data_IF_690463309423
#
_entry.id   IF_690463309423
#
_cell.length_a   1.000
_cell.length_b   1.000
_cell.length_c   1.000
_cell.angle_alpha   90.00
_cell.angle_beta   90.00
_cell.angle_gamma   90.00
#
_symmetry.space_group_name_H-M   'P 1'
#
loop_
_entity.id
_entity.type
_entity.pdbx_description
1 polymer ?
#
# COMPACT_ATOMS: atom_id res chain seq x y z
N UNK A 1 -40.86 -25.20 62.34
CA UNK A 1 -41.63 -26.46 61.74
C UNK A 1 -43.28 -25.97 62.48
N UNK A 2 -43.83 -26.26 61.33
CA UNK A 2 -45.23 -25.65 61.21
C UNK A 2 -46.01 -24.67 61.30
N UNK A 3 -46.91 -23.76 60.84
CA UNK A 3 -48.54 -24.11 59.73
C UNK A 3 -48.61 -23.00 59.28
N UNK A 4 -48.86 -22.99 58.23
CA UNK A 4 -50.14 -22.42 57.36
C UNK A 4 -51.10 -20.85 57.98
N UNK A 5 -51.43 -20.23 57.34
CA UNK A 5 -52.42 -19.22 57.88
C UNK A 5 -53.19 -19.09 56.20
N UNK A 6 -54.15 -19.31 56.39
CA UNK A 6 -55.04 -19.00 55.00
C UNK A 6 -55.69 -17.36 55.01
N UNK A 7 -55.86 -16.47 53.57
CA UNK A 7 -56.06 -15.75 53.42
C UNK A 7 -57.91 -15.24 54.15
N UNK A 8 -57.48 -13.67 53.72
CA UNK A 8 -58.78 -12.70 53.31
C UNK A 8 -58.37 -11.49 53.20
N UNK A 9 -58.12 -11.21 51.79
CA UNK A 9 -59.62 -10.55 50.85
C UNK A 9 -59.11 -9.19 51.02
N UNK A 10 -58.85 -8.37 49.88
CA UNK A 10 -58.79 -6.87 49.71
C UNK A 10 -59.04 -6.63 47.83
N UNK A 11 -60.49 -6.82 47.74
CA UNK A 11 -60.55 -6.75 46.12
C UNK A 11 -60.12 -5.10 45.79
N UNK A 12 -59.44 -4.85 44.35
CA UNK A 12 -60.04 -3.96 43.57
C UNK A 12 -59.61 -3.47 42.46
N UNK A 13 -60.38 -4.24 41.86
CA UNK A 13 -61.26 -3.32 40.73
C UNK A 13 -60.39 -3.14 39.65
N UNK A 14 -59.85 -4.42 38.42
CA UNK A 14 -59.07 -3.79 37.17
C UNK A 14 -60.08 -3.46 36.06
N UNK A 15 -60.07 -2.17 35.42
CA UNK A 15 -60.37 -1.54 34.66
C UNK A 15 -60.12 -2.14 32.84
N UNK A 16 -60.65 -3.44 32.29
CA UNK A 16 -60.66 -3.84 31.50
C UNK A 16 -60.62 -2.63 30.11
N UNK A 17 -59.30 -2.14 29.63
CA UNK A 17 -59.39 -1.54 28.34
C UNK A 17 -58.29 -2.12 27.55
N UNK A 18 -58.92 -2.29 26.61
CA UNK A 18 -58.62 -3.16 25.37
C UNK A 18 -57.88 -2.44 24.25
N UNK A 19 -56.54 -2.57 24.49
CA UNK A 19 -55.70 -2.28 23.43
C UNK A 19 -55.57 -2.78 21.93
N UNK A 20 -56.52 -2.18 21.27
CA UNK A 20 -55.98 -2.34 19.97
C UNK A 20 -54.44 -2.43 19.39
N UNK A 21 -53.43 -4.08 19.46
CA UNK A 21 -52.41 -3.98 18.90
C UNK A 21 -52.40 -3.44 17.83
N UNK A 22 -51.85 -2.31 17.58
CA UNK A 22 -51.24 -1.52 16.32
C UNK A 22 -50.05 -2.40 16.02
N UNK A 23 -50.01 -3.65 15.68
CA UNK A 23 -48.31 -4.39 14.92
C UNK A 23 -48.31 -3.83 14.09
N UNK A 24 -47.26 -2.70 13.76
CA UNK A 24 -46.36 -2.29 13.30
C UNK A 24 -45.68 -3.34 12.83
N UNK A 25 -45.57 -4.00 11.56
CA UNK A 25 -45.17 -5.01 10.66
C UNK A 25 -43.81 -4.03 10.01
N UNK A 26 -42.95 -3.76 11.15
CA UNK A 26 -40.96 -3.35 10.54
C UNK A 26 -40.32 -4.68 10.00
N UNK A 27 -41.20 -4.75 8.30
CA UNK A 27 -40.73 -5.70 7.75
C UNK A 27 -39.16 -4.91 7.27
N UNK A 28 -38.30 -5.63 8.32
CA UNK A 28 -36.78 -5.69 7.97
C UNK A 28 -36.39 -6.17 6.36
N UNK A 29 -36.30 -5.14 6.21
CA UNK A 29 -35.72 -4.94 4.39
C UNK A 29 -34.40 -5.21 4.67
N UNK A 30 -33.95 -6.34 3.85
CA UNK A 30 -32.72 -6.70 3.94
C UNK A 30 -32.00 -5.40 3.44
N UNK A 31 -31.12 -5.36 3.95
CA UNK A 31 -29.77 -4.19 3.67
C UNK A 31 -29.39 -4.26 2.15
N UNK A 32 -29.84 -3.20 1.40
CA UNK A 32 -29.10 -2.47 0.11
C UNK A 32 -27.55 -3.48 -0.20
N UNK A 33 -27.18 -4.14 -1.25
CA UNK A 33 -25.78 -4.60 -1.30
C UNK A 33 -25.50 -4.39 -3.05
N UNK A 34 -23.86 -3.67 -2.82
CA UNK A 34 -23.09 -3.53 -4.17
C UNK A 34 -22.39 -4.65 -4.49
N UNK A 35 -22.65 -5.69 -5.28
CA UNK A 35 -21.82 -6.42 -6.06
C UNK A 35 -20.61 -6.09 -7.22
N UNK A 36 -19.80 -5.88 -6.56
CA UNK A 36 -18.46 -5.73 -7.80
C UNK A 36 -18.19 -6.94 -8.91
N UNK A 37 -17.50 -6.34 -9.85
CA UNK A 37 -16.90 -7.01 -10.91
C UNK A 37 -15.61 -8.22 -10.64
N UNK A 38 -15.09 -8.22 -9.19
CA UNK A 38 -14.42 -9.06 -8.48
C UNK A 38 -15.06 -10.02 -7.29
N UNK A 39 -16.71 -9.94 -7.64
CA UNK A 39 -17.35 -10.99 -6.70
C UNK A 39 -17.78 -10.63 -5.60
N UNK A 40 -16.63 -9.36 -4.71
CA UNK A 40 -16.85 -8.70 -3.61
C UNK A 40 -18.42 -8.33 -3.26
N UNK A 41 -18.97 -8.28 -1.90
CA UNK A 41 -20.29 -7.94 -1.90
C UNK A 41 -20.36 -6.96 -0.62
N UNK A 42 -20.85 -5.54 -0.91
CA UNK A 42 -21.18 -4.71 0.22
C UNK A 42 -22.33 -4.70 0.60
N UNK A 43 -22.72 -4.39 2.19
CA UNK A 43 -23.41 -3.84 2.45
C UNK A 43 -24.07 -2.65 3.03
N UNK A 44 -25.03 -1.54 2.93
CA UNK A 44 -25.19 -0.32 3.16
C UNK A 44 -26.61 -0.25 2.94
N UNK A 45 -27.29 0.81 1.98
CA UNK A 45 -27.67 1.70 1.99
C UNK A 45 -27.98 2.79 0.50
N UNK A 46 -28.36 2.47 -0.22
CA UNK A 46 -28.56 3.17 -1.70
C UNK A 46 -29.24 4.33 -1.14
N UNK A 47 -28.87 5.54 -0.92
CA UNK A 47 -29.34 6.83 -0.35
C UNK A 47 -29.92 7.72 -1.96
N UNK A 48 -29.27 7.92 -2.78
CA UNK A 48 -29.95 8.44 -4.34
C UNK A 48 -29.29 7.82 -5.41
N UNK A 49 -30.50 7.72 -6.46
CA UNK A 49 -30.19 7.21 -7.91
C UNK A 49 -30.14 8.22 -8.71
N UNK A 50 -29.13 8.69 -9.38
CA UNK A 50 -28.92 9.64 -10.42
C UNK A 50 -28.96 8.76 -11.82
N UNK A 51 -29.93 8.58 -12.32
CA UNK A 51 -30.21 7.51 -13.35
C UNK A 51 -29.70 8.19 -14.96
N UNK A 52 -29.52 9.75 -15.45
CA UNK A 52 -28.90 10.62 -16.37
C UNK A 52 -27.72 10.26 -16.25
N UNK A 53 -27.00 10.68 -15.10
CA UNK A 53 -25.51 10.27 -14.89
C UNK A 53 -24.63 8.96 -14.51
N UNK A 54 -26.03 8.21 -14.74
CA UNK A 54 -25.46 6.54 -14.52
C UNK A 54 -24.53 6.31 -13.09
N UNK A 55 -24.83 7.21 -11.63
CA UNK A 55 -24.97 6.54 -10.86
C UNK A 55 -25.64 6.76 -9.44
N UNK A 56 -25.00 6.55 -8.61
CA UNK A 56 -26.03 6.67 -7.06
C UNK A 56 -25.26 6.55 -6.00
N UNK A 57 -25.34 7.01 -4.90
CA UNK A 57 -25.04 7.39 -3.94
C UNK A 57 -24.82 6.12 -2.43
N UNK A 58 -23.99 5.85 -2.09
CA UNK A 58 -24.75 4.70 -1.16
C UNK A 58 -23.76 4.63 0.04
N UNK A 59 -24.50 4.73 1.34
CA UNK A 59 -24.06 4.78 2.54
C UNK A 59 -24.07 3.25 3.10
N UNK A 60 -22.27 3.32 3.71
CA UNK A 60 -22.10 2.02 4.02
C UNK A 60 -22.22 1.93 5.68
N UNK A 61 -21.98 1.45 6.54
CA UNK A 61 -21.24 1.45 8.01
C UNK A 61 -20.10 0.15 7.99
N UNK A 62 -18.92 0.62 8.18
CA UNK A 62 -17.36 -0.02 8.54
C UNK A 62 -16.98 0.28 9.82
N UNK A 63 -16.52 -0.38 10.58
CA UNK A 63 -16.32 -0.08 12.15
C UNK A 63 -16.63 0.65 12.67
N UNK A 64 -17.87 1.14 12.63
CA UNK A 64 -19.00 2.11 13.75
C UNK A 64 -18.85 3.41 13.02
N UNK A 65 -18.36 3.59 11.46
CA UNK A 65 -18.39 4.82 11.07
C UNK A 65 -19.06 4.86 9.78
N UNK A 66 -19.91 5.61 9.55
CA UNK A 66 -20.58 5.56 8.18
C UNK A 66 -20.10 6.43 7.24
N UNK A 67 -19.70 6.01 6.26
CA UNK A 67 -19.50 6.65 4.90
C UNK A 67 -20.18 6.38 3.39
N UNK A 68 -20.52 7.75 3.20
CA UNK A 68 -21.19 7.75 1.99
C UNK A 68 -20.43 7.98 0.58
N UNK A 69 -20.76 7.32 -0.50
CA UNK A 69 -20.30 7.20 -1.43
C UNK A 69 -21.23 7.38 -2.73
N UNK A 70 -20.41 8.03 -3.90
CA UNK A 70 -21.20 8.23 -5.33
C UNK A 70 -20.38 7.16 -6.00
N UNK A 71 -21.40 6.15 -6.75
CA UNK A 71 -20.77 4.76 -7.21
C UNK A 71 -21.55 5.12 -8.73
N UNK A 72 -20.35 5.02 -9.82
CA UNK A 72 -20.95 5.02 -11.33
C UNK A 72 -21.30 3.34 -11.50
N UNK A 73 -22.00 3.12 -12.44
CA UNK A 73 -22.80 1.99 -13.05
C UNK A 73 -21.61 1.23 -13.19
N UNK A 74 -20.44 1.80 -14.05
CA UNK A 74 -19.31 0.67 -14.83
C UNK A 74 -19.00 0.58 -14.32
N UNK A 75 -18.75 1.11 -12.90
CA UNK A 75 -18.10 -0.16 -11.50
C UNK A 75 -18.38 -0.85 -10.74
N UNK A 76 -19.74 -0.80 -10.86
CA UNK A 76 -20.68 -2.58 -9.66
C UNK A 76 -21.08 -2.88 -10.85
N UNK A 77 -21.28 -4.23 -10.81
CA UNK A 77 -21.22 -5.48 -11.18
C UNK A 77 -23.00 -5.64 -11.27
N UNK A 78 -23.32 -5.24 -9.82
CA UNK A 78 -25.05 -5.61 -9.67
C UNK A 78 -24.98 -4.72 -8.41
N UNK A 79 -26.37 -4.30 -8.38
CA UNK A 79 -27.00 -3.88 -6.93
C UNK A 79 -28.20 -4.57 -6.78
N UNK A 80 -28.35 -4.86 -5.29
CA UNK A 80 -29.77 -5.06 -4.50
C UNK A 80 -30.04 -3.69 -3.84
N UNK A 81 -31.46 -3.29 -4.17
CA UNK A 81 -31.78 -2.18 -4.11
C UNK A 81 -33.47 -2.86 -3.82
N UNK A 82 -34.11 -2.76 -2.87
CA UNK A 82 -35.32 -2.99 -2.18
C UNK A 82 -35.65 -4.68 -2.53
N UNK A 83 -34.38 -5.32 -2.18
CA UNK A 83 -34.76 -7.10 -2.35
C UNK A 83 -34.79 -7.17 -3.56
N UNK A 84 -34.59 -6.62 -4.79
CA UNK A 84 -34.59 -6.92 -6.06
C UNK A 84 -33.00 -6.37 -6.67
N UNK A 85 -32.81 -7.23 -6.98
CA UNK A 85 -31.16 -7.12 -7.84
C UNK A 85 -31.70 -6.75 -9.38
N UNK A 86 -30.35 -5.93 -9.46
CA UNK A 86 -30.29 -5.14 -10.87
C UNK A 86 -28.92 -5.57 -10.95
N UNK A 87 -28.69 -6.13 -12.48
CA UNK A 87 -27.36 -5.86 -13.02
C UNK A 87 -26.91 -4.80 -13.57
N UNK A 88 -25.95 -3.97 -13.50
CA UNK A 88 -25.61 -2.90 -14.00
C UNK A 88 -24.47 -2.79 -15.02
N UNK A 89 -23.99 -3.88 -15.18
CA UNK A 89 -22.50 -4.38 -15.73
C UNK A 89 -23.21 -5.57 -16.34
N UNK A 90 -23.47 -6.41 -17.88
CA UNK A 90 -23.47 -7.57 -18.03
C UNK A 90 -21.99 -8.26 -18.28
N UNK A 91 -21.96 -9.42 -17.73
CA UNK A 91 -20.35 -10.20 -17.61
C UNK A 91 -20.53 -10.32 -19.43
N UNK A 92 -20.15 -10.09 -20.18
CA UNK A 92 -19.52 -10.10 -21.63
C UNK A 92 -19.62 -9.05 -22.77
N UNK A 93 -18.99 -8.23 -22.51
CA UNK A 93 -18.47 -6.89 -23.28
C UNK A 93 -17.46 -5.88 -23.23
N UNK A 94 -16.44 -6.61 -23.64
CA UNK A 94 -14.92 -5.61 -23.70
C UNK A 94 -15.68 -4.44 -25.19
N UNK A 95 -16.21 -3.30 -24.22
CA UNK A 95 -15.31 -2.18 -25.09
C UNK A 95 -14.50 -1.34 -23.77
N UNK A 96 -12.88 -1.87 -23.67
CA UNK A 96 -12.20 -1.08 -23.45
C UNK A 96 -12.18 0.00 -24.73
N UNK A 97 -12.87 1.22 -24.63
CA UNK A 97 -13.15 2.10 -25.84
C UNK A 97 -11.76 2.64 -25.25
N UNK A 98 -10.33 2.80 -25.99
CA UNK A 98 -8.79 3.43 -25.58
C UNK A 98 -9.14 4.63 -25.75
N UNK A 99 -9.75 5.45 -25.17
CA UNK A 99 -9.39 6.55 -24.85
C UNK A 99 -8.27 6.89 -24.32
N UNK A 100 -7.20 6.64 -25.31
CA UNK A 100 -5.56 6.96 -24.55
C UNK A 100 -5.36 8.51 -24.35
N UNK A 101 -5.80 8.47 -23.00
CA UNK A 101 -5.18 10.14 -22.16
C UNK A 101 -3.98 9.54 -21.05
N UNK A 102 -2.24 9.01 -22.02
CA UNK A 102 -1.38 9.17 -21.34
C UNK A 102 -0.84 8.58 -20.29
N UNK A 103 -0.25 7.47 -20.03
CA UNK A 103 0.85 7.01 -19.06
C UNK A 103 1.49 5.91 -19.63
N UNK A 104 3.20 5.63 -20.18
CA UNK A 104 3.68 5.20 -21.25
C UNK A 104 3.35 3.67 -21.30
N UNK A 105 3.01 2.84 -22.65
CA UNK A 105 2.95 2.34 -22.92
C UNK A 105 3.57 0.93 -22.16
N UNK A 106 3.02 0.08 -21.44
CA UNK A 106 3.33 -1.13 -20.76
C UNK A 106 4.10 -1.88 -21.81
N UNK A 107 5.48 -1.68 -21.86
CA UNK A 107 6.37 -2.54 -22.84
C UNK A 107 6.35 -3.85 -22.18
N UNK A 108 5.72 -4.73 -23.30
CA UNK A 108 5.58 -6.12 -22.78
C UNK A 108 6.66 -7.04 -23.33
N UNK A 109 7.40 -7.38 -22.83
CA UNK A 109 8.88 -8.35 -22.98
C UNK A 109 8.25 -9.86 -22.77
N UNK A 110 9.37 -11.12 -23.49
CA UNK A 110 9.10 -12.06 -23.45
C UNK A 110 10.23 -12.04 -22.54
N UNK A 111 10.47 -13.84 -22.06
CA UNK A 111 11.17 -14.23 -20.91
C UNK A 111 12.86 -13.91 -21.50
N UNK A 112 13.01 -14.51 -22.94
CA UNK A 112 14.13 -14.28 -23.50
C UNK A 112 14.88 -13.21 -23.45
N UNK A 113 13.90 -12.08 -23.71
CA UNK A 113 14.25 -10.65 -24.06
C UNK A 113 14.51 -9.80 -22.53
N UNK A 114 13.66 -9.93 -21.41
CA UNK A 114 14.33 -9.94 -20.38
C UNK A 114 15.19 -10.42 -19.93
N UNK A 115 15.46 -11.28 -19.92
CA UNK A 115 16.79 -12.43 -19.23
C UNK A 115 18.21 -11.31 -20.28
N UNK A 116 17.67 -11.48 -21.77
CA UNK A 116 19.85 -10.76 -22.44
C UNK A 116 19.33 -9.01 -21.68
N UNK A 117 17.97 -8.26 -21.49
CA UNK A 117 17.81 -7.24 -21.36
C UNK A 117 18.76 -6.88 -19.78
N UNK A 118 18.49 -7.79 -19.04
CA UNK A 118 19.33 -8.04 -17.43
C UNK A 118 20.63 -8.08 -17.46
N UNK A 119 20.93 -9.30 -18.33
CA UNK A 119 22.61 -9.44 -18.58
C UNK A 119 23.35 -8.32 -19.09
N UNK A 120 22.62 -7.33 -20.09
CA UNK A 120 23.37 -6.50 -20.71
C UNK A 120 23.38 -5.58 -20.17
N UNK A 121 22.81 -5.08 -19.06
CA UNK A 121 22.75 -4.13 -18.16
C UNK A 121 23.37 -4.23 -16.96
N UNK A 122 23.10 -5.45 -16.23
CA UNK A 122 23.67 -6.08 -15.02
C UNK A 122 25.12 -6.41 -15.00
N UNK A 123 25.55 -6.87 -15.95
CA UNK A 123 27.22 -7.29 -16.32
C UNK A 123 27.96 -5.57 -16.71
N UNK A 124 27.21 -4.51 -16.63
CA UNK A 124 28.12 -3.34 -16.90
C UNK A 124 27.93 -2.49 -15.98
N UNK A 125 29.46 -2.31 -15.37
CA UNK A 125 29.37 -1.55 -14.40
C UNK A 125 28.73 -0.20 -14.64
N UNK A 126 27.70 0.64 -13.75
CA UNK A 126 27.19 1.95 -13.69
C UNK A 126 28.12 2.58 -14.30
N UNK A 127 28.30 4.48 -15.33
CA UNK A 127 29.45 4.73 -15.29
C UNK A 127 29.98 6.05 -14.47
N UNK A 128 28.96 5.97 -12.69
CA UNK A 128 29.45 6.60 -11.88
C UNK A 128 30.08 5.65 -11.05
N UNK A 129 30.56 4.80 -11.20
CA UNK A 129 31.26 3.51 -10.31
C UNK A 129 32.24 3.98 -9.85
N UNK A 130 33.05 3.86 -10.87
CA UNK A 130 34.76 4.24 -10.72
C UNK A 130 34.98 5.17 -10.45
N UNK A 131 34.61 6.61 -10.58
CA UNK A 131 34.33 8.00 -10.14
C UNK A 131 34.13 8.11 -9.03
N UNK A 132 33.18 7.27 -8.21
CA UNK A 132 32.85 7.49 -6.82
C UNK A 132 33.49 7.41 -5.72
N UNK A 133 33.85 8.19 -5.17
CA UNK A 133 34.99 8.28 -3.66
C UNK A 133 34.07 7.74 -2.90
N UNK A 134 34.62 6.58 -1.98
CA UNK A 134 34.36 6.00 -1.04
C UNK A 134 34.53 6.65 0.10
N UNK A 135 33.53 6.92 1.06
CA UNK A 135 33.10 7.74 2.49
C UNK A 135 33.41 7.06 3.66
N UNK A 136 33.22 6.10 3.72
CA UNK A 136 32.72 5.23 4.68
C UNK A 136 34.21 5.24 6.13
N UNK A 137 33.85 4.66 7.21
CA UNK A 137 34.80 5.29 7.87
C UNK A 137 36.09 4.67 7.90
N UNK A 138 37.37 4.56 8.54
CA UNK A 138 38.39 4.15 8.13
C UNK A 138 38.21 2.62 9.51
N UNK A 139 38.18 2.50 10.60
CA UNK A 139 37.40 1.40 11.41
C UNK A 139 36.31 0.09 10.98
N UNK A 140 35.94 0.42 9.55
CA UNK A 140 35.19 -0.42 9.08
C UNK A 140 35.64 -1.38 8.66
N UNK A 141 34.64 -3.08 9.18
CA UNK A 141 35.39 -4.20 9.25
C UNK A 141 35.38 -4.71 7.79
N UNK A 142 35.49 -4.97 6.87
CA UNK A 142 35.25 -4.96 5.44
C UNK A 142 35.21 -6.49 5.35
N UNK A 143 35.68 -7.59 6.13
CA UNK A 143 35.46 -8.93 6.54
C UNK A 143 33.88 -9.51 6.71
N UNK A 144 32.70 -7.95 7.01
CA UNK A 144 31.84 -8.06 7.51
C UNK A 144 31.42 -9.96 7.21
N UNK A 145 31.36 -10.34 8.75
CA UNK A 145 30.77 -11.50 9.10
C UNK A 145 29.20 -11.77 8.50
N UNK A 146 28.56 -13.13 8.09
CA UNK A 146 27.23 -13.13 8.24
C UNK A 146 26.32 -12.75 8.95
N UNK A 147 27.18 -12.99 10.85
CA UNK A 147 26.80 -12.22 11.74
C UNK A 147 27.53 -11.27 12.87
N UNK A 148 27.04 -10.35 12.92
CA UNK A 148 27.44 -8.95 13.61
C UNK A 148 27.90 -9.43 14.74
N UNK A 149 29.01 -9.29 15.54
CA UNK A 149 29.41 -9.60 16.68
C UNK A 149 29.32 -8.23 17.49
N UNK A 150 29.20 -8.47 18.79
CA UNK A 150 29.02 -7.15 19.72
C UNK A 150 28.02 -6.23 19.68
N UNK A 151 27.78 -4.99 20.31
CA UNK A 151 26.66 -4.24 19.92
C UNK A 151 26.75 -3.68 18.80
N UNK A 152 25.26 -2.72 18.41
CA UNK A 152 25.07 -2.16 17.14
C UNK A 152 26.49 -0.92 17.14
N UNK A 153 27.19 -1.14 15.86
CA UNK A 153 28.27 -0.34 15.77
C UNK A 153 28.41 0.38 14.23
N UNK A 154 28.17 0.91 13.81
CA UNK A 154 28.06 1.40 12.17
C UNK A 154 29.23 2.15 11.66
N UNK A 155 30.30 2.33 12.46
CA UNK A 155 31.84 2.29 12.12
C UNK A 155 32.72 1.72 12.12
N UNK A 156 31.84 0.72 12.29
CA UNK A 156 32.55 -0.86 12.39
C UNK A 156 31.78 -2.38 11.42
N UNK A 157 30.85 -2.49 11.57
CA UNK A 157 30.11 -2.92 11.12
C UNK A 157 29.55 -2.49 9.48
N UNK A 158 29.78 -3.19 8.77
CA UNK A 158 29.43 -3.35 6.53
C UNK A 158 27.57 -2.83 7.18
N UNK A 159 27.10 -3.49 7.05
CA UNK A 159 25.19 -4.26 7.07
C UNK A 159 24.59 -2.95 7.99
N UNK A 160 25.23 -2.45 9.35
CA UNK A 160 24.97 -1.80 10.34
C UNK A 160 25.39 -0.38 9.49
N UNK A 161 26.64 -0.13 9.16
CA UNK A 161 26.82 1.16 8.04
C UNK A 161 26.24 1.48 7.25
N UNK A 162 25.38 0.48 6.48
CA UNK A 162 24.76 0.54 5.07
C UNK A 162 23.16 1.08 5.75
N UNK A 163 22.73 0.11 6.88
CA UNK A 163 21.15 0.47 7.83
C UNK A 163 21.42 1.94 7.87
N UNK A 164 22.56 2.50 8.60
CA UNK A 164 22.40 3.55 9.89
C UNK A 164 22.81 4.90 8.98
N UNK A 165 23.73 4.53 8.07
CA UNK A 165 24.35 5.78 7.24
C UNK A 165 23.90 6.10 6.02
N UNK A 166 24.12 4.74 5.26
CA UNK A 166 23.98 4.88 3.88
C UNK A 166 22.36 4.91 3.13
N UNK A 167 21.36 3.81 4.05
CA UNK A 167 20.86 4.36 3.36
C UNK A 167 19.53 5.60 3.73
N UNK A 168 19.69 6.35 4.84
CA UNK A 168 18.46 7.55 5.10
C UNK A 168 19.69 8.54 4.63
N UNK A 169 21.01 8.63 3.55
CA UNK A 169 21.49 9.57 3.20
C UNK A 169 21.44 9.58 1.54
N UNK A 170 21.10 10.72 0.90
CA UNK A 170 21.15 9.84 -0.89
C UNK A 170 22.88 10.20 -1.43
N UNK A 171 23.38 11.21 -0.93
CA UNK A 171 25.03 11.33 -1.12
C UNK A 171 25.69 10.14 -0.36
N UNK A 172 25.46 9.46 0.05
CA UNK A 172 25.80 8.08 0.46
C UNK A 172 25.79 6.66 -0.36
N UNK A 173 24.59 6.83 -0.88
CA UNK A 173 24.00 5.96 -1.93
C UNK A 173 25.22 5.27 -2.90
N UNK A 174 25.69 5.97 -4.26
CA UNK A 174 26.84 5.81 -4.53
C UNK A 174 27.96 5.06 -3.64
N UNK A 175 28.62 6.25 -2.92
CA UNK A 175 29.83 5.58 -1.89
C UNK A 175 29.16 4.24 -1.58
N UNK A 176 28.07 4.09 -1.33
CA UNK A 176 27.68 2.67 -0.36
C UNK A 176 27.57 1.20 -1.41
N UNK A 177 27.15 1.72 -2.60
CA UNK A 177 26.98 0.66 -3.53
C UNK A 177 28.55 0.05 -4.03
N UNK A 178 29.32 1.46 -4.10
CA UNK A 178 30.98 1.37 -4.33
C UNK A 178 31.46 -0.04 -3.20
N UNK A 179 31.42 0.32 -1.97
CA UNK A 179 31.63 -0.49 -0.94
C UNK A 179 31.36 -1.69 -0.77
N UNK A 180 29.81 -1.98 -1.51
CA UNK A 180 29.65 -3.35 -1.28
C UNK A 180 30.16 -4.19 -2.94
N UNK A 181 30.72 -3.72 -3.84
CA UNK A 181 31.68 -4.15 -4.68
C UNK A 181 32.89 -4.29 -4.55
N UNK A 182 33.58 -3.48 -3.44
CA UNK A 182 35.11 -4.21 -2.78
C UNK A 182 34.83 -5.14 -1.95
N UNK A 183 33.46 -5.09 -1.03
CA UNK A 183 33.58 -6.62 0.05
C UNK A 183 33.09 -7.92 -1.12
N UNK A 184 32.51 -7.82 -2.29
CA UNK A 184 32.44 -8.37 -3.27
C UNK A 184 33.92 -9.29 -3.91
N UNK A 185 34.99 -8.38 -4.12
CA UNK A 185 36.36 -8.73 -4.22
C UNK A 185 36.57 -9.88 -2.97
N UNK A 186 36.77 -9.03 -1.73
CA UNK A 186 37.41 -9.62 -0.66
C UNK A 186 36.81 -11.14 0.05
N UNK A 187 35.03 -11.73 -0.99
CA UNK A 187 34.57 -12.60 -1.09
C UNK A 187 34.70 -13.91 -1.95
N UNK A 188 35.40 -12.93 -2.77
CA UNK A 188 35.38 -14.16 -3.91
C UNK A 188 35.47 -15.78 -3.87
N UNK A 189 36.13 -16.01 -3.09
CA UNK A 189 36.65 -17.06 -2.18
C UNK A 189 35.85 -17.36 -0.91
N UNK A 190 34.47 -16.93 -0.64
CA UNK A 190 33.74 -17.32 -0.28
C UNK A 190 31.98 -17.29 -0.56
N UNK A 191 31.89 -18.46 -0.73
CA UNK A 191 30.17 -18.27 -1.86
C UNK A 191 29.31 -18.15 -1.06
N UNK A 192 29.33 -18.46 0.60
CA UNK A 192 27.78 -17.65 1.45
C UNK A 192 28.14 -16.11 1.59
N UNK A 193 29.55 -15.41 1.46
CA UNK A 193 29.29 -14.24 1.87
C UNK A 193 29.40 -13.33 0.46
N UNK A 194 30.18 -14.13 -0.29
CA UNK A 194 29.63 -13.08 -1.96
C UNK A 194 28.34 -13.33 -2.54
N UNK A 195 27.45 -14.29 -2.32
CA UNK A 195 26.32 -14.48 -2.44
C UNK A 195 25.42 -13.60 -1.40
N UNK A 196 25.73 -13.54 -0.21
CA UNK A 196 25.03 -12.12 0.43
C UNK A 196 25.67 -10.66 -0.10
N UNK A 197 26.42 -10.71 -0.59
CA UNK A 197 27.10 -9.30 -1.00
C UNK A 197 26.43 -9.07 -2.35
N UNK A 198 26.19 -10.09 -3.06
CA UNK A 198 25.03 -10.15 -4.78
C UNK A 198 23.63 -9.49 -3.51
N UNK A 199 23.76 -10.34 -3.18
CA UNK A 199 21.73 -10.12 -2.50
C UNK A 199 22.05 -8.34 -2.25
N UNK A 200 22.43 -8.13 -1.03
CA UNK A 200 22.77 -6.83 -1.12
C UNK A 200 23.25 -5.33 -1.76
N UNK A 201 23.64 -6.39 -2.69
CA UNK A 201 23.76 -5.30 -4.28
C UNK A 201 22.85 -5.09 -5.15
N UNK A 202 21.79 -6.25 -5.18
CA UNK A 202 20.59 -6.36 -5.81
C UNK A 202 19.62 -5.61 -4.74
N UNK A 203 19.62 -5.83 -4.04
CA UNK A 203 18.64 -4.65 -3.05
C UNK A 203 18.57 -3.47 -2.98
N UNK A 204 20.09 -3.28 -3.08
CA UNK A 204 20.18 -1.33 -3.32
C UNK A 204 20.32 -0.69 -4.44
N UNK A 205 20.46 -1.71 -5.64
CA UNK A 205 19.86 -1.17 -6.83
C UNK A 205 18.74 -1.11 -6.61
N UNK A 206 18.02 -2.14 -6.33
CA UNK A 206 16.02 -1.86 -6.45
C UNK A 206 16.23 -0.73 -5.66
N UNK A 207 16.14 -0.92 -4.43
CA UNK A 207 15.63 0.31 -3.53
C UNK A 207 16.29 2.00 -3.33
N UNK A 208 17.42 2.18 -3.75
CA UNK A 208 17.98 3.19 -3.68
C UNK A 208 18.10 4.06 -5.45
N UNK A 209 17.62 3.28 -6.76
CA UNK A 209 18.36 3.78 -7.51
C UNK A 209 16.97 3.09 -8.71
N UNK A 210 16.18 2.27 -7.82
CA UNK A 210 14.90 1.32 -8.70
C UNK A 210 15.78 1.07 -10.45
N UNK A 211 17.16 0.75 -9.97
CA UNK A 211 17.52 0.02 -11.31
C UNK A 211 17.16 -1.39 -11.71
N UNK A 212 15.86 -1.81 -12.00
CA UNK A 212 15.19 -2.88 -11.95
C UNK A 212 16.45 -4.00 -13.01
N UNK A 213 16.78 -3.90 -14.33
CA UNK A 213 17.74 -4.81 -14.55
C UNK A 213 18.88 -5.04 -13.97
N UNK A 214 19.83 -4.17 -13.23
CA UNK A 214 20.90 -4.56 -12.31
C UNK A 214 20.50 -5.15 -11.18
N UNK A 215 19.62 -4.72 -10.27
CA UNK A 215 19.20 -5.26 -9.19
C UNK A 215 18.49 -6.82 -9.92
N UNK A 216 17.71 -7.11 -11.10
CA UNK A 216 17.48 -8.61 -11.28
C UNK A 216 18.59 -9.30 -11.68
N UNK A 217 19.74 -8.78 -11.88
CA UNK A 217 21.14 -9.15 -12.32
C UNK A 217 21.72 -9.89 -11.08
N UNK A 218 21.97 -9.03 -9.87
CA UNK A 218 22.75 -9.66 -8.74
C UNK A 218 21.75 -10.29 -8.14
N UNK A 219 20.22 -10.05 -7.70
CA UNK A 219 19.37 -10.87 -7.02
C UNK A 219 19.38 -12.49 -7.65
N UNK A 220 19.64 -12.51 -9.05
CA UNK A 220 19.70 -13.58 -10.04
C UNK A 220 20.78 -14.51 -9.03
N UNK A 221 22.21 -13.61 -9.55
CA UNK A 221 23.31 -14.76 -8.78
C UNK A 221 23.17 -14.81 -7.25
N UNK A 222 22.20 -13.95 -6.76
CA UNK A 222 22.26 -14.38 -5.18
C UNK A 222 21.28 -15.82 -4.87
N UNK A 223 20.79 -15.95 -6.34
CA UNK A 223 19.26 -16.91 -5.95
C UNK A 223 18.40 -16.98 -4.66
N UNK A 224 17.83 -15.93 -4.70
CA UNK A 224 16.95 -15.42 -3.70
C UNK A 224 15.48 -15.85 -3.75
N UNK A 225 15.13 -15.92 -2.61
CA UNK A 225 13.98 -16.35 -2.57
C UNK A 225 12.72 -15.81 -2.14
N UNK A 226 11.12 -15.73 -2.58
CA UNK A 226 10.63 -15.21 -2.39
C UNK A 226 9.50 -15.23 -0.99
N UNK A 227 10.38 -16.15 0.23
CA UNK A 227 10.24 -16.07 1.53
C UNK A 227 10.60 -14.72 1.87
N UNK A 228 11.30 -14.10 1.54
CA UNK A 228 11.68 -12.78 2.04
C UNK A 228 11.96 -11.46 1.41
N UNK A 229 11.99 -10.39 1.55
CA UNK A 229 11.77 -9.00 0.67
C UNK A 229 12.57 -9.37 -0.66
N UNK A 230 14.10 -9.76 -0.79
CA UNK A 230 14.89 -9.71 -1.78
C UNK A 230 14.32 -10.53 -3.05
N UNK A 231 13.67 -11.69 -2.90
CA UNK A 231 12.82 -12.34 -3.61
C UNK A 231 11.84 -11.76 -4.09
N UNK A 232 11.28 -11.30 -3.75
CA UNK A 232 9.74 -10.06 -3.95
C UNK A 232 10.39 -8.74 -5.11
N UNK A 233 11.30 -8.28 -4.67
CA UNK A 233 12.28 -7.79 -5.54
C UNK A 233 12.21 -7.63 -6.71
N UNK A 234 13.50 -8.93 -6.34
CA UNK A 234 13.40 -10.01 -8.03
C UNK A 234 11.91 -10.23 -8.86
N UNK A 235 11.21 -10.78 -8.27
CA UNK A 235 9.98 -10.61 -8.68
C UNK A 235 9.10 -9.55 -9.39
N UNK A 236 9.27 -8.63 -8.88
CA UNK A 236 9.09 -6.95 -9.00
C UNK A 236 10.23 -6.71 -10.60
N UNK A 237 11.26 -6.99 -10.21
CA UNK A 237 11.77 -6.13 -11.47
C UNK A 237 11.68 -7.26 -13.08
N UNK A 238 11.18 -8.36 -12.33
CA UNK A 238 10.11 -9.05 -14.00
C UNK A 238 9.24 -8.18 -14.10
N UNK A 239 8.47 -7.75 -13.61
CA UNK A 239 7.10 -7.51 -14.17
C UNK A 239 7.83 -6.01 -14.46
N UNK A 240 8.30 -5.21 -14.14
CA UNK A 240 8.82 -3.92 -14.33
C UNK A 240 9.26 -3.83 -15.42
N UNK A 241 9.97 -5.04 -15.82
CA UNK A 241 10.86 -4.65 -17.10
C UNK A 241 9.73 -5.44 -18.15
N UNK A 242 8.56 -5.63 -17.75
CA UNK A 242 7.98 -6.05 -19.08
C UNK A 242 7.14 -7.48 -19.11
N UNK A 243 8.01 -8.40 -17.91
CA UNK A 243 7.33 -10.06 -17.76
C UNK A 243 6.67 -10.84 -17.16
N UNK A 244 5.52 -9.86 -16.38
CA UNK A 244 4.62 -10.69 -15.35
C UNK A 244 4.49 -12.40 -15.49
N UNK A 245 4.64 -13.05 -16.57
CA UNK A 245 4.80 -14.57 -16.25
C UNK A 245 5.92 -14.38 -15.46
N UNK A 246 7.19 -14.05 -15.99
CA UNK A 246 8.40 -14.35 -15.12
C UNK A 246 8.13 -13.84 -13.58
N UNK A 247 7.75 -12.70 -13.40
CA UNK A 247 7.34 -12.31 -11.57
C UNK A 247 6.45 -13.37 -11.36
N UNK A 248 5.05 -13.82 -11.77
CA UNK A 248 4.50 -14.77 -11.11
C UNK A 248 5.12 -15.53 -11.05
N UNK A 249 6.14 -16.36 -11.94
CA UNK A 249 7.07 -17.43 -11.61
C UNK A 249 8.10 -17.85 -10.34
N UNK A 250 8.44 -16.55 -10.12
CA UNK A 250 8.76 -15.78 -8.85
C UNK A 250 8.11 -16.20 -7.48
N UNK A 251 6.64 -15.94 -7.92
CA UNK A 251 6.03 -15.83 -6.42
C UNK A 251 4.75 -17.17 -6.91
N UNK A 252 5.52 -18.37 -7.10
CA UNK A 252 4.96 -19.58 -6.69
C UNK A 252 4.56 -20.24 -5.61
N UNK A 253 5.94 -19.57 -4.51
CA UNK A 253 6.26 -20.60 -3.62
C UNK A 253 4.80 -20.15 -2.63
N UNK A 254 4.86 -22.28 -1.98
CA UNK A 254 4.08 -22.51 -0.76
C UNK A 254 4.01 -20.98 0.23
N UNK A 255 5.17 -20.14 0.87
CA UNK A 255 5.81 -19.40 1.79
C UNK A 255 5.98 -18.19 0.84
N UNK A 256 5.31 -16.71 1.00
CA UNK A 256 5.70 -15.66 0.17
C UNK A 256 5.57 -14.41 1.34
N UNK A 257 6.65 -14.09 1.25
CA UNK A 257 6.57 -12.59 2.23
C UNK A 257 5.56 -12.00 2.32
N UNK A 258 4.93 -11.23 3.26
CA UNK A 258 4.15 -10.09 3.03
C UNK A 258 4.04 -9.15 2.15
N UNK A 259 4.86 -8.56 1.80
CA UNK A 259 4.73 -7.50 0.67
C UNK A 259 4.95 -8.00 -0.67
N UNK A 260 4.76 -9.34 -0.56
CA UNK A 260 4.07 -9.52 -2.39
C UNK A 260 2.12 -9.76 -2.38
N UNK A 261 1.98 -9.13 -1.63
CA UNK A 261 0.22 -8.90 -0.90
C UNK A 261 0.63 -7.39 -2.49
N UNK A 262 0.85 -6.37 -2.11
CA UNK A 262 1.03 -5.30 -2.52
C UNK A 262 1.63 -5.33 -4.36
N UNK A 263 2.55 -6.32 -4.93
CA UNK A 263 2.89 -6.72 -5.90
C UNK A 263 1.91 -7.33 -6.79
N UNK A 264 1.18 -8.29 -5.92
CA UNK A 264 -0.04 -8.76 -6.40
C UNK A 264 -1.40 -8.05 -6.86
N UNK A 265 -1.42 -6.79 -5.79
CA UNK A 265 -1.80 -5.77 -6.21
C UNK A 265 -1.43 -4.86 -7.25
N UNK A 266 -0.71 -4.20 -7.63
CA UNK A 266 -0.04 -3.80 -8.99
C UNK A 266 -0.08 -4.50 -10.09
N UNK A 267 0.33 -5.71 -9.49
CA UNK A 267 -0.34 -6.44 -11.24
C UNK A 267 -1.37 -7.15 -11.64
N UNK A 268 -2.81 -6.44 -10.93
CA UNK A 268 -3.88 -6.82 -10.84
C UNK A 268 -4.23 -8.48 -10.35
N UNK A 269 -3.63 -9.11 -9.27
CA UNK A 269 -3.59 -10.09 -8.97
C UNK A 269 -4.43 -10.50 -7.66
N UNK A 270 -5.27 -9.39 -7.41
CA UNK A 270 -6.25 -9.26 -6.64
C UNK A 270 -6.99 -10.41 -5.40
N UNK A 271 -7.14 -11.72 -6.12
CA UNK A 271 -7.52 -12.53 -5.87
C UNK A 271 -6.30 -13.57 -5.09
N UNK A 272 -5.10 -13.38 -5.69
CA UNK A 272 -3.82 -13.96 -4.69
C UNK A 272 -3.52 -12.61 -3.75
N UNK A 273 -3.66 -11.67 -4.27
CA UNK A 273 -3.35 -10.93 -2.78
C UNK A 273 -4.02 -10.96 -1.51
N UNK A 274 -5.35 -11.48 -1.53
CA UNK A 274 -6.32 -11.86 -0.78
C UNK A 274 -5.69 -12.89 0.05
N UNK A 275 -6.10 -13.70 -0.80
CA UNK A 275 -5.48 -15.00 -0.82
C UNK A 275 -4.02 -15.36 0.82
N UNK A 276 -3.51 -14.12 0.08
CA UNK A 276 -2.05 -14.43 0.90
C UNK A 276 -2.00 -13.33 2.25
N UNK A 277 -3.16 -12.53 1.55
CA UNK A 277 -3.53 -11.48 3.08
C UNK A 277 -4.10 -12.43 4.46
N UNK A 278 -4.87 -13.45 3.87
CA UNK A 278 -5.76 -14.28 4.80
C UNK A 278 -5.03 -15.10 5.88
N UNK A 279 -3.52 -15.83 4.82
CA UNK A 279 -2.81 -16.60 5.85
C UNK A 279 -1.79 -15.85 7.01
N UNK A 280 -1.99 -14.08 6.96
CA UNK A 280 -1.04 -13.69 7.96
C UNK A 280 -1.94 -13.03 9.23
N UNK A 281 -3.49 -12.86 9.01
CA UNK A 281 -4.70 -12.57 9.79
C UNK A 281 -4.23 -13.18 11.18
N UNK A 282 -3.96 -14.10 11.58
CA UNK A 282 -3.28 -14.21 12.72
C UNK A 282 -1.82 -14.23 13.45
N UNK A 283 -1.01 -13.94 12.62
CA UNK A 283 0.44 -13.41 12.47
C UNK A 283 0.44 -12.38 13.25
N UNK A 284 1.83 -12.21 14.02
CA UNK A 284 2.24 -11.08 14.26
C UNK A 284 2.75 -9.82 13.38
N UNK A 285 2.58 -10.15 12.15
CA UNK A 285 2.56 -9.31 10.49
C UNK A 285 1.48 -9.00 10.22
N UNK A 286 0.31 -9.16 11.12
CA UNK A 286 -1.04 -8.77 10.86
C UNK A 286 -1.24 -7.57 10.25
N UNK A 287 -0.45 -6.26 10.81
CA UNK A 287 -1.04 -5.04 10.32
C UNK A 287 -0.06 -4.39 9.23
N UNK A 288 0.86 -5.46 9.01
CA UNK A 288 1.52 -4.90 7.36
C UNK A 288 0.73 -5.33 5.90
N UNK A 289 0.52 -7.15 6.36
CA UNK A 289 -0.37 -7.47 5.33
C UNK A 289 -1.76 -7.30 5.30
N UNK A 290 -1.92 -6.33 6.02
CA UNK A 290 -3.70 -5.71 5.91
C UNK A 290 -3.34 -4.13 5.42
N UNK A 291 -2.83 -3.79 5.54
CA UNK A 291 -2.27 -2.42 5.13
C UNK A 291 -2.16 -2.48 3.62
N UNK A 292 -0.89 -3.68 3.36
CA UNK A 292 -0.70 -3.66 1.33
C UNK A 292 -1.85 -4.21 0.69
N UNK A 293 -2.73 -4.87 1.94
CA UNK A 293 -3.82 -5.32 1.19
C UNK A 293 -5.07 -3.99 0.81
N UNK A 294 -4.95 -3.37 1.99
CA UNK A 294 -5.86 -2.37 1.57
C UNK A 294 -5.41 -0.96 0.63
N UNK A 295 -3.90 -1.04 0.49
CA UNK A 295 -3.07 -0.37 -0.53
C UNK A 295 -3.24 -1.28 -1.98
N UNK A 296 -3.18 -2.05 -1.67
CA UNK A 296 -3.26 -3.15 -3.55
C UNK A 296 -4.87 -2.90 -3.71
N UNK A 297 -5.60 -2.88 -2.85
CA UNK A 297 -7.14 -2.47 -3.70
C UNK A 297 -7.35 -1.06 -3.64
N UNK A 298 -7.17 -0.04 -3.14
CA UNK A 298 -6.87 1.38 -3.42
C UNK A 298 -6.53 1.48 -4.73
N UNK A 299 -5.12 0.81 -5.07
CA UNK A 299 -4.58 0.77 -6.23
C UNK A 299 -5.38 0.13 -7.64
N UNK A 300 -6.09 -0.81 -7.31
CA UNK A 300 -7.49 -1.14 -7.92
C UNK A 300 -8.60 -0.24 -8.14
N UNK A 301 -8.98 0.27 -7.69
CA UNK A 301 -10.00 1.59 -7.34
C UNK A 301 -10.97 0.89 -6.72
N UNK A 302 -11.01 0.15 -5.95
CA UNK A 302 -11.44 -0.71 -4.94
C UNK A 302 -11.80 0.00 -3.65
N UNK A 303 -12.00 1.29 -3.30
CA UNK A 303 -11.89 1.86 -2.21
C UNK A 303 -12.54 1.71 -1.00
N UNK A 304 -13.93 1.43 -1.07
CA UNK A 304 -14.31 0.50 0.02
C UNK A 304 -14.14 -0.46 0.91
N UNK A 305 -13.64 -1.76 0.35
CA UNK A 305 -13.20 -2.30 0.35
C UNK A 305 -11.80 -2.78 0.92
N UNK A 306 -10.60 -1.42 0.82
CA UNK A 306 -9.41 -0.77 1.26
C UNK A 306 -9.91 0.17 2.17
N UNK A 307 -10.75 0.16 2.60
CA UNK A 307 -11.69 1.06 4.00
C UNK A 307 -11.80 0.45 4.81
N UNK A 308 -12.07 -1.26 4.89
CA UNK A 308 -12.40 -2.32 5.60
C UNK A 308 -10.93 -3.21 6.24
N UNK A 309 -10.49 -3.16 5.41
CA UNK A 309 -9.15 -3.19 5.86
C UNK A 309 -8.07 -2.60 6.48
N UNK A 310 -8.08 -1.30 6.11
CA UNK A 310 -7.39 -0.19 7.38
C UNK A 310 -8.42 -0.42 8.42
N UNK A 311 -9.84 -0.38 8.52
CA UNK A 311 -10.76 -0.15 9.73
C UNK A 311 -10.54 -1.55 10.49
N UNK A 312 -9.83 -2.97 10.12
CA UNK A 312 -9.55 -3.84 11.03
C UNK A 312 -8.23 -3.58 11.33
N UNK A 313 -7.21 -2.54 10.97
CA UNK A 313 -5.99 -2.43 11.21
C UNK A 313 -6.22 -1.46 12.94
N UNK A 314 -7.40 -0.62 12.50
CA UNK A 314 -8.41 0.19 14.14
C UNK A 314 -8.04 -0.74 15.00
N UNK A 315 -9.31 -1.69 14.74
CA UNK A 315 -10.46 -2.36 15.52
C UNK A 315 -9.47 -2.99 16.50
N UNK A 316 -7.76 -3.59 16.09
CA UNK A 316 -7.22 -4.53 16.61
C UNK A 316 -5.98 -3.96 17.65
N UNK A 317 -6.42 -4.32 19.22
CA UNK A 317 -6.03 -3.45 19.73
C UNK A 317 -5.17 -4.66 19.89
N UNK A 318 -4.28 -5.04 19.70
CA UNK A 318 -3.03 -6.07 19.59
C UNK A 318 -2.07 -5.33 18.78
N UNK A 319 -0.91 -5.74 19.56
CA UNK A 319 0.37 -5.78 19.33
C UNK A 319 1.46 -5.75 19.52
N UNK A 320 2.80 -5.62 19.54
CA UNK A 320 4.14 -6.35 19.92
C UNK A 320 4.81 -4.76 21.18
N UNK A 321 4.35 -3.73 21.07
CA UNK A 321 4.61 -2.26 22.16
C UNK A 321 3.25 -1.72 21.27
N UNK A 322 3.65 -0.23 21.88
CA UNK A 322 2.47 0.78 21.92
C UNK A 322 2.94 1.65 21.01
N UNK A 323 3.85 2.16 20.85
CA UNK A 323 4.45 2.83 19.56
C UNK A 323 4.01 2.30 18.06
N UNK A 324 3.92 0.75 18.05
CA UNK A 324 4.01 0.09 16.94
C UNK A 324 2.35 -0.15 16.70
N UNK A 325 1.75 -0.11 17.74
CA UNK A 325 0.28 0.22 17.23
C UNK A 325 0.00 1.13 16.93
N UNK A 326 0.53 2.60 17.60
CA UNK A 326 -0.28 3.84 17.44
C UNK A 326 0.14 4.22 15.69
N UNK A 327 1.63 3.69 15.33
CA UNK A 327 2.08 3.71 14.17
C UNK A 327 0.94 3.30 12.95
N UNK A 328 0.73 2.17 13.40
CA UNK A 328 -0.24 1.34 11.97
C UNK A 328 -1.68 1.64 12.19
N UNK A 329 -2.06 2.26 13.55
CA UNK A 329 -3.40 2.63 13.53
C UNK A 329 -3.58 4.32 12.43
N UNK A 330 -2.32 5.05 13.16
CA UNK A 330 -2.22 6.35 12.24
C UNK A 330 -2.54 6.42 10.92
N UNK A 331 -1.51 4.99 10.53
CA UNK A 331 -1.58 4.75 9.01
C UNK A 331 -2.85 4.40 8.32
N UNK A 332 -3.40 3.56 8.69
CA UNK A 332 -4.91 3.35 8.55
C UNK A 332 -6.08 4.07 8.39
N UNK A 333 -5.69 5.04 9.32
CA UNK A 333 -6.56 6.34 9.59
C UNK A 333 -6.24 7.16 8.47
N UNK A 334 -5.17 7.88 8.48
CA UNK A 334 -4.59 8.54 7.30
C UNK A 334 -5.14 8.08 5.96
N UNK A 335 -4.53 6.66 5.39
CA UNK A 335 -5.61 6.33 4.35
C UNK A 335 -6.52 6.02 4.22
N UNK A 336 -7.84 5.80 5.19
CA UNK A 336 -8.56 6.46 5.62
C UNK A 336 -9.46 7.49 5.06
N UNK A 337 -8.91 8.72 5.55
CA UNK A 337 -9.03 10.08 5.42
C UNK A 337 -8.41 10.45 4.10
N UNK A 338 -7.67 10.27 3.81
CA UNK A 338 -7.36 10.47 2.35
C UNK A 338 -8.13 9.86 1.01
N UNK A 339 -8.39 8.69 1.57
CA UNK A 339 -9.74 7.86 0.71
C UNK A 339 -10.87 8.90 0.38
N UNK A 340 -11.43 9.41 1.97
CA UNK A 340 -12.65 10.44 1.78
C UNK A 340 -12.39 11.69 1.01
N UNK A 341 -10.98 12.14 1.28
CA UNK A 341 -10.47 13.46 0.56
C UNK A 341 -10.64 13.52 -0.74
N UNK A 342 -10.03 11.79 -1.36
CA UNK A 342 -9.51 11.95 -2.52
C UNK A 342 -10.42 12.75 -4.11
N UNK A 343 -11.69 12.88 -3.41
CA UNK A 343 -12.99 13.76 -4.70
C UNK A 343 -12.39 15.04 -4.57
N UNK A 344 -12.19 15.56 -3.12
CA UNK A 344 -11.82 17.14 -2.79
C UNK A 344 -10.28 17.59 -3.70
N UNK A 345 -9.10 16.14 -3.38
CA UNK A 345 -8.27 16.61 -3.80
C UNK A 345 -8.27 16.56 -5.31
N UNK A 346 -9.33 17.22 -6.27
CA UNK A 346 -9.31 17.48 -7.64
C UNK A 346 -8.41 18.66 -7.65
N UNK A 347 -7.19 18.74 -8.39
CA UNK A 347 -7.13 20.34 -8.78
C UNK A 347 -7.41 21.31 -9.10
N UNK A 348 -7.99 20.41 -10.13
CA UNK A 348 -9.04 21.88 -11.23
C UNK A 348 -9.48 22.24 -10.03
N UNK A 349 -10.14 22.34 -8.85
CA UNK A 349 -11.34 22.37 -7.95
C UNK A 349 -10.36 23.14 -6.65
N UNK A 350 -8.92 23.37 -6.40
CA UNK A 350 -8.21 23.85 -5.65
C UNK A 350 -7.85 25.45 -6.36
N UNK A 351 -7.70 26.12 -5.60
CA UNK A 351 -7.58 27.81 -5.98
C UNK A 351 -6.01 27.83 -5.85
N UNK A 352 -5.31 28.74 -6.52
CA UNK A 352 -3.92 29.16 -6.69
C UNK A 352 -3.44 29.75 -4.91
N UNK A 353 -2.58 28.49 -4.39
CA UNK A 353 -1.47 28.88 -3.34
C UNK A 353 -0.51 27.79 -2.69
N UNK A 354 -0.31 28.35 -1.71
CA UNK A 354 0.85 27.09 -0.97
C UNK A 354 -0.44 26.33 0.38
N UNK A 355 -0.29 25.34 0.23
CA UNK A 355 -0.87 24.64 0.77
C UNK A 355 -0.06 23.37 1.52
N UNK A 356 -0.04 22.97 2.77
CA UNK A 356 1.10 22.23 3.72
C UNK A 356 -0.48 20.83 4.34
N UNK A 357 0.28 19.79 4.66
CA UNK A 357 -0.43 18.80 5.58
C UNK A 357 0.51 18.11 5.64
N UNK A 358 0.06 17.39 7.22
CA UNK A 358 0.85 15.44 7.43
C UNK A 358 0.03 14.79 7.53
N UNK A 359 0.69 13.71 7.57
CA UNK A 359 0.63 12.28 7.75
C UNK A 359 1.59 10.96 8.30
N UNK A 360 1.23 10.18 9.02
CA UNK A 360 2.09 9.05 9.70
C UNK A 360 2.70 8.71 8.69
N UNK A 361 3.95 8.57 8.45
CA UNK A 361 5.00 8.08 8.20
C UNK A 361 5.76 6.78 8.53
N UNK A 362 6.99 5.96 8.32
CA UNK A 362 8.12 5.37 8.87
C UNK A 362 8.04 5.45 9.99
N UNK A 363 8.80 6.78 10.38
CA UNK A 363 9.20 6.94 11.76
C UNK A 363 8.64 8.43 12.08
N UNK A 364 7.57 8.93 12.21
CA UNK A 364 6.89 9.57 12.64
C UNK A 364 5.51 10.31 11.33
N UNK A 365 5.86 11.91 12.31
CA UNK A 365 4.92 12.99 10.98
C UNK A 365 5.68 13.04 10.13
N UNK A 366 4.90 13.06 8.81
CA UNK A 366 6.05 13.68 7.23
C UNK A 366 4.74 14.34 6.86
N UNK A 367 5.23 15.63 6.49
CA UNK A 367 4.72 16.97 6.00
C UNK A 367 5.33 16.90 4.87
N UNK A 368 4.40 17.62 3.91
CA UNK A 368 4.33 18.21 2.77
C UNK A 368 3.54 19.73 2.47
N UNK A 369 4.00 20.16 1.63
CA UNK A 369 4.16 21.71 0.80
C UNK A 369 3.53 21.38 -0.87
N UNK A 370 2.49 21.46 -0.83
CA UNK A 370 1.70 21.54 -2.29
C UNK A 370 1.73 23.19 -2.69
N UNK A 371 1.92 23.25 -4.19
CA UNK A 371 2.33 24.52 -4.80
C UNK A 371 1.18 24.50 -5.60
N UNK A 372 0.06 25.30 -6.03
CA UNK A 372 -0.99 25.10 -6.83
C UNK A 372 -1.17 26.23 -7.65
N UNK A 373 -1.11 26.56 -9.37
CA UNK A 373 -0.98 27.45 -9.69
C UNK A 373 -1.64 27.08 -11.18
N UNK A 374 -2.35 28.28 -11.55
CA UNK A 374 -3.44 27.77 -12.58
C UNK A 374 -4.18 26.42 -12.83
N UNK A 375 -4.79 26.69 -11.69
CA UNK A 375 -5.16 25.19 -11.33
C UNK A 375 -4.34 23.79 -12.04
N UNK A 376 -3.25 23.88 -11.82
CA UNK A 376 -1.86 23.11 -11.75
C UNK A 376 -1.34 22.51 -10.85
N UNK A 377 -0.67 21.26 -10.38
CA UNK A 377 0.31 21.32 -9.04
C UNK A 377 1.43 21.75 -9.58
N UNK A 378 2.15 22.65 -9.18
CA UNK A 378 3.09 23.43 -9.73
C UNK A 378 4.47 22.60 -8.73
N UNK A 379 4.43 22.55 -7.78
CA UNK A 379 5.36 21.94 -6.65
C UNK A 379 4.58 20.91 -5.86
N UNK A 380 5.77 19.74 -5.58
CA UNK A 380 5.46 18.90 -4.13
C UNK A 380 7.08 18.77 -3.41
N UNK A 381 6.49 19.08 -2.04
CA UNK A 381 7.89 19.13 -1.33
C UNK A 381 7.44 18.35 -0.34
N UNK A 382 8.57 17.42 0.44
CA UNK A 382 8.39 17.24 1.43
C UNK A 382 9.32 18.01 2.44
N UNK A 383 8.36 19.02 3.39
CA UNK A 383 9.33 19.76 4.35
C UNK A 383 9.92 19.77 5.83
N UNK A 384 9.43 18.57 6.15
CA UNK A 384 9.52 18.11 7.15
C UNK A 384 9.37 16.49 7.98
N UNK A 385 10.72 15.72 7.99
CA UNK A 385 9.84 14.36 8.29
C UNK A 385 11.14 14.03 9.30
N UNK A 386 11.03 12.22 10.28
CA UNK A 386 11.73 11.79 10.74
C UNK A 386 12.10 10.36 9.77
N UNK A 387 11.69 10.38 8.61
CA UNK A 387 11.55 9.22 7.95
C UNK A 387 13.01 8.44 8.05
N UNK A 388 13.09 7.02 7.92
CA UNK A 388 14.45 6.77 7.67
C UNK A 388 14.00 5.73 6.55
N UNK A 389 15.53 4.94 6.28
CA UNK A 389 15.15 4.01 4.94
C UNK A 389 14.17 4.35 3.86
N UNK A 390 14.16 5.65 3.15
CA UNK A 390 13.09 5.90 2.63
C UNK A 390 13.48 5.95 1.22
N UNK A 391 14.31 5.60 1.05
CA UNK A 391 15.49 5.29 -0.44
C UNK A 391 14.83 6.03 -1.10
N UNK A 392 14.06 5.61 -2.69
CA UNK A 392 13.98 6.75 -3.46
C UNK A 392 12.47 7.50 -3.16
N UNK A 393 11.79 7.30 -1.86
CA UNK A 393 10.70 7.53 -2.21
C UNK A 393 10.30 9.30 -2.06
N UNK A 394 11.28 9.47 -1.21
CA UNK A 394 11.16 11.41 -1.01
C UNK A 394 11.07 12.05 -2.17
N UNK A 395 12.12 11.53 -3.42
CA UNK A 395 12.27 11.87 -4.28
C UNK A 395 11.24 11.57 -5.69
N UNK A 396 11.05 10.37 -5.25
CA UNK A 396 10.30 9.90 -6.59
C UNK A 396 8.73 10.27 -6.63
N UNK A 397 8.22 9.71 -5.21
CA UNK A 397 6.52 9.48 -4.69
C UNK A 397 6.16 11.42 -5.27
N UNK A 398 6.43 12.34 -5.13
CA UNK A 398 6.65 13.88 -5.37
C UNK A 398 6.55 14.05 -6.95
N UNK A 399 7.66 13.46 -7.82
CA UNK A 399 7.25 13.57 -9.19
C UNK A 399 6.43 12.73 -9.45
N UNK A 400 6.21 11.58 -8.87
CA UNK A 400 4.76 11.06 -9.61
C UNK A 400 3.92 11.91 -9.77
N UNK A 401 3.25 12.54 -8.41
CA UNK A 401 2.21 13.27 -8.11
C UNK A 401 2.71 14.14 -9.12
N UNK A 402 3.28 15.24 -9.48
CA UNK A 402 3.56 16.44 -10.57
C UNK A 402 3.79 15.56 -11.39
N UNK A 403 3.97 14.58 -12.20
CA UNK A 403 3.64 14.04 -13.44
C UNK A 403 2.01 13.99 -13.67
N UNK A 404 1.61 13.16 -12.99
CA UNK A 404 0.23 12.72 -13.06
C UNK A 404 -1.50 13.97 -12.35
N UNK A 405 -0.39 14.92 -12.01
CA UNK A 405 -1.25 16.01 -11.32
C UNK A 405 -1.92 15.98 -10.69
N UNK A 406 -2.14 14.79 -9.76
CA UNK A 406 -3.22 14.51 -8.93
C UNK A 406 -2.21 13.28 -7.57
N UNK A 407 -2.94 12.76 -7.01
CA UNK A 407 -2.81 11.33 -6.12
C UNK A 407 -3.32 10.52 -5.98
N UNK A 408 -4.35 10.06 -7.51
CA UNK A 408 -4.14 8.86 -7.89
C UNK A 408 -3.21 8.09 -8.65
N UNK A 409 -3.43 7.06 -9.10
CA UNK A 409 -2.36 6.13 -10.10
C UNK A 409 -1.20 6.39 -9.22
N UNK A 410 -0.86 7.10 -8.38
CA UNK A 410 0.65 7.36 -7.69
C UNK A 410 1.15 6.11 -7.21
N UNK A 411 2.30 5.28 -7.83
CA UNK A 411 3.20 3.93 -7.13
C UNK A 411 3.47 4.06 -5.83
N UNK A 412 3.39 3.52 -5.22
CA UNK A 412 4.15 3.85 -4.29
C UNK A 412 5.57 2.70 -4.24
N UNK A 413 6.47 3.38 -3.89
CA UNK A 413 8.01 3.52 -3.59
C UNK A 413 8.34 2.15 -3.03
N UNK A 414 8.52 0.45 -3.60
CA UNK A 414 8.89 -0.70 -3.34
C UNK A 414 9.87 -0.51 -1.89
N UNK A 415 9.78 -0.86 -0.79
CA UNK A 415 10.81 -1.19 0.24
C UNK A 415 10.61 -0.12 1.15
N UNK A 416 10.23 1.15 0.35
CA UNK A 416 9.08 2.14 1.02
C UNK A 416 8.04 3.14 1.15
N UNK A 417 7.16 2.03 0.81
CA UNK A 417 5.87 2.26 0.67
C UNK A 417 5.17 3.31 1.38
N UNK A 418 5.85 2.69 2.71
CA UNK A 418 4.89 3.88 4.38
C UNK A 418 5.09 5.07 3.99
N UNK A 419 6.58 5.30 3.26
CA UNK A 419 7.04 7.18 3.36
C UNK A 419 6.01 6.85 1.85
N UNK A 420 5.94 6.45 0.93
CA UNK A 420 5.12 6.87 -0.35
C UNK A 420 3.89 7.79 -0.16
N UNK A 421 3.09 6.39 0.90
CA UNK A 421 1.66 6.88 1.18
C UNK A 421 1.87 7.54 2.08
N UNK A 422 2.69 8.29 3.04
CA UNK A 422 2.41 8.98 3.79
C UNK A 422 2.47 10.68 2.82
N UNK A 423 3.68 10.97 1.71
CA UNK A 423 3.37 11.79 0.67
C UNK A 423 2.11 11.57 -0.07
N UNK A 424 1.54 10.70 -0.37
CA UNK A 424 0.45 10.64 -1.31
C UNK A 424 -1.04 11.06 -0.61
N UNK A 425 -0.91 10.61 1.25
CA UNK A 425 -1.80 10.94 2.26
C UNK A 425 -1.61 12.55 2.49
N UNK A 426 -0.28 13.37 2.55
CA UNK A 426 -0.09 14.88 2.39
C UNK A 426 -0.37 15.57 1.88
N UNK A 427 -0.38 15.34 0.35
CA UNK A 427 -0.40 16.14 -0.43
C UNK A 427 -2.12 15.62 -0.81
N UNK A 428 -3.05 14.60 -0.55
CA UNK A 428 -4.18 14.88 -0.93
C UNK A 428 -4.90 15.65 0.33
N UNK A 429 -4.43 15.72 1.49
CA UNK A 429 -4.86 16.63 2.45
C UNK A 429 -4.76 17.94 2.57
N UNK A 430 -3.31 18.04 1.48
CA UNK A 430 -3.17 19.50 1.39
C UNK A 430 -3.73 20.36 0.05
N UNK A 431 -4.36 19.18 -0.79
CA UNK A 431 -5.12 20.03 -2.45
C UNK A 431 -6.43 20.32 -1.55
N UNK A 432 -7.05 19.25 -0.52
CA UNK A 432 -8.20 19.35 -0.05
C UNK A 432 -8.46 20.49 0.68
N UNK A 433 -7.84 21.21 1.19
CA UNK A 433 -7.23 22.35 2.20
C UNK A 433 -7.40 23.86 1.07
N UNK A 434 -7.41 23.57 -0.32
CA UNK A 434 -7.77 24.44 -0.97
C UNK A 434 -9.00 24.32 -2.02
N UNK A 435 -9.52 22.92 -1.95
CA UNK A 435 -10.09 23.17 -2.73
C UNK A 435 -12.41 23.66 -2.02
N UNK A 436 -12.33 24.05 -3.34
CA UNK A 436 -13.93 25.36 -3.23
C UNK A 436 -15.48 24.41 -3.29
#
# INVERSE_FOLDING_TARGET
MLCLSASSLSFRVAAIVAICGLTSFVQAFAQDTIEFANGSVMKGEILEIRKSDREFDFSSTIGGKTFKRTYSYDKVQAVTYNGKRFVLNEAGGSNADDSATGSDGEVTRTKEEVLAFIESVGSTDPDWLASTQLNHPKSLELAWPMKAEGPWNESKNVGQYIWGRVNPNESRWKPGVKLIYECMKLHENDSKLLRRDMEKLGDMYFTLFQDYPRAAYWLQKANVSATGPPGIFLAECYWRLGCKPMAMSQLRGKSLHFSAIKLFGDMGELKRATSLTRTYSKSSVFNEAFLNMGDALRGAGQMDQAVNYYQQIIDRNQARNAEYLARYKGRAQDAIEAIELSEKADVQRVADGSYTASSMGYNGQLEVEVQVASHKITQVRVTNHREKQFYAALSDTPKQILAQQGVQDVDGTSGATITSQAIIASTAKALARGAN
#
